data_IF_441613232429
#
_entry.id   IF_441613232429
#
_cell.length_a   1.000
_cell.length_b   1.000
_cell.length_c   1.000
_cell.angle_alpha   90.00
_cell.angle_beta   90.00
_cell.angle_gamma   90.00
#
_symmetry.space_group_name_H-M   'P 1'
#
loop_
_entity.id
_entity.type
_entity.pdbx_description
1 polymer ?
#
# COMPACT_ATOMS: atom_id res chain seq x y z
N UNK A 1 -30.24 26.63 12.61
CA UNK A 1 -29.22 26.63 13.02
C UNK A 1 -28.08 25.36 13.01
N UNK A 2 -26.80 25.42 13.06
CA UNK A 2 -26.09 24.32 12.62
C UNK A 2 -25.59 24.10 13.95
N UNK A 3 -25.75 22.59 13.88
CA UNK A 3 -25.97 21.53 14.84
C UNK A 3 -24.21 20.95 14.92
N UNK A 4 -23.62 21.56 16.57
CA UNK A 4 -22.30 20.99 16.61
C UNK A 4 -22.77 19.61 17.62
N UNK A 5 -21.80 18.46 17.08
CA UNK A 5 -21.51 17.41 17.48
C UNK A 5 -20.44 16.74 17.77
N UNK A 6 -19.81 15.97 19.32
CA UNK A 6 -18.77 15.71 19.24
C UNK A 6 -18.99 14.26 18.53
N UNK A 7 -17.62 14.20 17.29
CA UNK A 7 -18.03 12.86 16.50
C UNK A 7 -17.44 11.51 17.85
N UNK A 8 -16.53 11.64 18.49
CA UNK A 8 -16.23 10.88 19.51
C UNK A 8 -17.38 10.35 19.86
N UNK A 9 -18.11 10.92 20.51
CA UNK A 9 -19.46 10.34 21.67
C UNK A 9 -20.52 9.87 20.51
N UNK A 10 -20.90 10.27 19.31
CA UNK A 10 -21.58 9.77 18.40
C UNK A 10 -20.85 8.15 17.99
N UNK A 11 -19.51 8.02 17.44
CA UNK A 11 -18.47 6.76 17.46
C UNK A 11 -18.77 6.30 18.73
N UNK A 12 -18.54 6.49 20.10
CA UNK A 12 -18.68 5.67 21.21
C UNK A 12 -19.96 4.89 21.51
N UNK A 13 -21.23 5.91 21.04
CA UNK A 13 -22.48 5.37 21.45
C UNK A 13 -22.51 4.03 20.13
N UNK A 14 -21.99 4.29 18.75
CA UNK A 14 -22.18 3.54 18.13
C UNK A 14 -21.77 2.56 18.54
N UNK A 15 -20.45 2.64 18.67
CA UNK A 15 -19.51 0.93 18.97
C UNK A 15 -20.26 0.05 20.15
N UNK A 16 -20.43 1.11 21.51
CA UNK A 16 -21.60 -0.03 21.96
C UNK A 16 -22.65 -0.11 21.69
N UNK A 17 -23.20 0.06 20.56
CA UNK A 17 -24.41 -0.64 20.31
C UNK A 17 -24.75 -2.16 19.98
N UNK A 18 -25.50 -2.54 20.41
CA UNK A 18 -26.00 -4.43 20.45
C UNK A 18 -25.33 -4.36 18.61
N UNK A 19 -26.25 -3.20 17.21
CA UNK A 19 -26.50 -3.43 16.19
C UNK A 19 -25.04 -3.31 15.50
N UNK A 20 -23.71 -2.43 16.53
CA UNK A 20 -23.02 -2.51 15.96
C UNK A 20 -21.96 -3.99 15.16
N UNK A 21 -21.49 -3.80 14.04
CA UNK A 21 -20.95 -4.92 13.07
C UNK A 21 -19.08 -5.19 14.22
N UNK A 22 -18.97 -6.67 13.98
CA UNK A 22 -17.83 -6.92 14.39
C UNK A 22 -16.67 -6.31 13.17
N UNK A 23 -16.75 -6.49 12.07
CA UNK A 23 -15.89 -5.17 11.25
C UNK A 23 -15.41 -4.00 11.53
N UNK A 24 -16.85 -3.01 12.05
CA UNK A 24 -16.22 -1.87 12.28
C UNK A 24 -15.69 -1.77 13.67
N UNK A 25 -15.90 -2.64 14.76
CA UNK A 25 -15.06 -2.59 16.15
C UNK A 25 -13.77 -2.95 15.70
N UNK A 26 -13.18 -3.57 14.73
CA UNK A 26 -12.01 -3.83 14.70
C UNK A 26 -10.93 -2.68 13.68
N UNK A 27 -12.32 -1.92 13.15
CA UNK A 27 -11.56 -0.87 12.43
C UNK A 27 -11.22 0.32 12.63
N UNK A 28 -11.84 0.27 13.96
CA UNK A 28 -12.45 1.78 15.00
C UNK A 28 -11.95 1.59 16.17
N UNK A 29 -11.11 2.92 16.77
CA UNK A 29 -10.98 2.82 17.83
C UNK A 29 -11.30 4.49 18.48
N UNK A 30 -11.56 4.75 19.50
CA UNK A 30 -11.39 6.16 20.24
C UNK A 30 -10.07 6.38 21.11
N UNK A 31 -9.49 7.12 20.82
CA UNK A 31 -8.34 7.38 21.76
C UNK A 31 -8.57 8.41 22.92
N UNK A 32 -8.78 8.51 23.76
CA UNK A 32 -8.76 9.71 24.67
C UNK A 32 -10.54 10.48 24.94
N UNK A 33 -11.45 10.12 23.75
CA UNK A 33 -12.58 9.93 23.71
C UNK A 33 -12.82 11.56 23.25
N UNK A 34 -11.63 11.86 22.13
CA UNK A 34 -11.06 13.27 21.78
C UNK A 34 -11.08 12.75 20.31
N UNK A 35 -10.67 11.89 19.92
CA UNK A 35 -9.96 10.89 18.94
C UNK A 35 -10.31 9.91 17.79
N UNK A 36 -11.25 9.71 16.98
CA UNK A 36 -11.44 8.94 16.21
C UNK A 36 -10.86 8.05 15.22
N UNK A 37 -10.30 7.51 15.32
CA UNK A 37 -9.23 6.74 14.35
C UNK A 37 -10.07 5.35 13.58
N UNK A 38 -9.77 5.37 12.55
CA UNK A 38 -10.40 4.66 11.35
C UNK A 38 -9.44 4.17 10.31
N UNK A 39 -8.72 2.71 10.50
CA UNK A 39 -7.69 1.77 9.97
C UNK A 39 -8.62 1.16 8.69
N UNK A 40 -8.40 1.81 7.62
CA UNK A 40 -8.54 1.28 6.62
C UNK A 40 -7.16 0.35 5.54
N UNK A 41 -7.25 -0.83 5.79
CA UNK A 41 -6.73 -1.68 4.46
C UNK A 41 -6.47 -2.21 3.34
N UNK A 42 -5.68 -1.97 2.77
CA UNK A 42 -5.49 -2.07 1.25
C UNK A 42 -4.64 -3.14 0.54
N UNK A 43 -4.80 -3.63 -0.81
CA UNK A 43 -3.52 -4.10 -0.95
C UNK A 43 -2.68 -3.36 -2.11
N UNK A 44 -1.66 -3.33 -2.12
CA UNK A 44 -0.89 -2.94 -3.59
C UNK A 44 0.21 -4.19 -4.15
N UNK A 45 -0.05 -4.23 -5.18
CA UNK A 45 1.00 -5.28 -6.46
C UNK A 45 2.36 -4.51 -6.26
N UNK A 46 3.29 -5.04 -6.53
CA UNK A 46 4.53 -4.58 -6.99
C UNK A 46 5.05 -5.28 -8.05
N UNK A 47 5.58 -5.47 -9.64
CA UNK A 47 6.68 -5.79 -9.87
C UNK A 47 8.24 -5.02 -10.09
N UNK A 48 9.22 -6.19 -9.71
CA UNK A 48 9.96 -5.57 -10.05
C UNK A 48 10.61 -6.65 -10.46
N UNK A 49 11.94 -5.77 -11.92
CA UNK A 49 12.62 -7.07 -12.36
C UNK A 49 14.10 -7.41 -11.16
N UNK A 50 14.00 -9.05 -11.01
CA UNK A 50 14.92 -8.71 -9.87
C UNK A 50 16.32 -9.41 -10.23
N UNK A 51 16.30 -9.47 -11.49
CA UNK A 51 17.32 -10.04 -12.09
C UNK A 51 17.59 -9.40 -13.83
N UNK A 52 18.70 -8.61 -14.01
CA UNK A 52 18.99 -8.64 -15.58
C UNK A 52 20.10 -9.26 -16.02
N UNK A 53 20.02 -10.21 -17.05
CA UNK A 53 20.88 -10.78 -18.07
C UNK A 53 21.33 -10.14 -19.05
N UNK A 54 22.25 -10.41 -19.37
CA UNK A 54 23.06 -9.62 -21.06
C UNK A 54 23.54 -10.66 -20.80
N UNK A 55 23.02 -11.81 -22.65
CA UNK A 55 23.52 -12.52 -23.55
C UNK A 55 24.19 -12.14 -24.34
N UNK A 56 25.35 -12.43 -24.41
CA UNK A 56 26.50 -12.43 -25.38
C UNK A 56 26.13 -13.66 -26.40
N UNK A 57 25.83 -12.92 -27.84
CA UNK A 57 26.08 -13.68 -28.95
C UNK A 57 27.50 -13.63 -29.36
N UNK A 58 27.83 -14.41 -29.73
CA UNK A 58 28.97 -14.79 -30.78
C UNK A 58 28.89 -14.66 -32.47
N UNK A 59 29.58 -13.87 -32.88
CA UNK A 59 29.00 -13.89 -34.35
C UNK A 59 30.56 -14.02 -34.67
N UNK A 60 30.81 -14.96 -35.95
CA UNK A 60 32.04 -15.07 -36.52
C UNK A 60 32.96 -14.06 -37.17
N UNK A 61 33.73 -13.94 -36.82
CA UNK A 61 34.64 -12.87 -37.43
C UNK A 61 35.13 -13.40 -38.64
N UNK A 62 34.36 -12.48 -39.44
CA UNK A 62 34.65 -12.64 -41.40
C UNK A 62 35.82 -11.95 -41.42
N UNK A 63 37.04 -12.53 -41.29
CA UNK A 63 38.67 -11.88 -41.56
C UNK A 63 38.47 -11.31 -42.75
N UNK A 64 38.40 -9.66 -43.10
CA UNK A 64 38.28 -8.96 -43.53
C UNK A 64 37.77 -7.02 -43.38
N UNK A 65 37.55 -7.13 -41.95
CA UNK A 65 37.65 -5.67 -41.57
C UNK A 65 37.65 -5.09 -40.01
N UNK A 66 38.41 -5.71 -39.37
CA UNK A 66 39.04 -5.39 -38.03
C UNK A 66 40.25 -5.28 -37.66
N UNK A 67 40.73 -3.89 -37.23
CA UNK A 67 41.98 -3.48 -37.09
C UNK A 67 42.68 -4.00 -35.26
N UNK A 68 43.56 -5.03 -35.41
CA UNK A 68 43.92 -5.08 -34.04
C UNK A 68 44.78 -3.84 -33.78
N UNK A 69 44.63 -3.38 -32.82
CA UNK A 69 45.33 -2.33 -31.99
C UNK A 69 46.46 -3.39 -31.14
N UNK A 70 47.94 -3.47 -31.25
CA UNK A 70 48.69 -3.59 -30.20
C UNK A 70 48.95 -2.64 -28.84
#
# INVERSE_FOLDING_TARGET
LPIRVNIAEVFAAHLDSPHCRKEVKQVVSIDQRKVVRLVSKGSCHFQFAMKQRIDLKENPINMGKEIMID
#
